data_IF_621640065867
#
_entry.id   IF_621640065867
#
_cell.length_a   1.000
_cell.length_b   1.000
_cell.length_c   1.000
_cell.angle_alpha   90.00
_cell.angle_beta   90.00
_cell.angle_gamma   90.00
#
_symmetry.space_group_name_H-M   'P 1'
#
loop_
_entity.id
_entity.type
_entity.pdbx_description
1 polymer ?
#
# COMPACT_ATOMS: atom_id res chain seq x y z
N UNK A 1 15.29 6.57 26.10
CA UNK A 1 14.35 6.61 24.38
C UNK A 1 12.55 6.56 24.14
N UNK A 2 12.82 7.39 23.24
CA UNK A 2 11.49 7.72 22.97
C UNK A 2 10.88 6.70 22.29
N UNK A 3 9.34 6.79 22.37
CA UNK A 3 7.91 5.66 22.45
C UNK A 3 8.53 5.62 20.59
N UNK A 4 8.63 6.34 19.86
CA UNK A 4 8.43 6.48 18.53
C UNK A 4 9.74 5.33 18.10
N UNK A 5 10.86 5.32 19.13
CA UNK A 5 11.74 4.45 18.11
C UNK A 5 11.98 2.72 18.61
N UNK A 6 10.59 2.85 19.47
CA UNK A 6 10.45 1.51 19.94
C UNK A 6 8.94 0.82 18.89
N UNK A 7 8.57 1.61 18.06
CA UNK A 7 7.33 1.46 17.56
C UNK A 7 7.70 0.39 15.93
N UNK A 8 7.50 -0.68 15.72
CA UNK A 8 8.02 -2.12 14.30
C UNK A 8 6.67 -2.32 13.59
N UNK A 9 5.35 -1.11 13.86
CA UNK A 9 4.27 -1.76 12.97
C UNK A 9 3.34 -0.23 12.79
N UNK A 10 2.28 -0.27 11.97
CA UNK A 10 1.50 0.83 11.83
C UNK A 10 0.28 -0.06 11.33
N UNK A 11 -0.53 0.50 12.31
CA UNK A 11 -2.22 0.22 11.83
C UNK A 11 -2.90 1.64 11.82
N UNK A 12 -4.08 0.98 10.98
CA UNK A 12 -4.96 2.21 10.65
C UNK A 12 -6.26 1.86 10.45
N UNK A 13 -7.15 2.04 11.09
CA UNK A 13 -8.78 1.84 10.72
C UNK A 13 -9.57 3.11 9.85
N UNK A 14 -10.22 2.93 9.20
CA UNK A 14 -11.61 3.60 8.38
C UNK A 14 -13.01 2.36 8.27
N UNK A 15 -13.45 3.51 8.22
CA UNK A 15 -15.36 3.23 7.82
C UNK A 15 -15.26 3.65 5.96
N UNK A 16 -15.43 2.72 5.50
CA UNK A 16 -16.24 3.18 4.13
C UNK A 16 -17.53 2.70 4.09
N UNK A 17 -18.31 3.34 3.34
CA UNK A 17 -19.75 2.94 2.95
C UNK A 17 -19.90 2.35 1.76
N UNK A 18 -19.48 1.31 1.65
CA UNK A 18 -19.39 0.34 0.57
C UNK A 18 -19.21 -1.11 1.14
N UNK A 19 -19.34 -2.16 0.22
CA UNK A 19 -19.19 -3.75 0.57
C UNK A 19 -18.07 -4.15 0.63
N UNK A 20 -17.62 -4.80 1.59
CA UNK A 20 -16.47 -5.78 1.79
C UNK A 20 -15.61 -6.18 0.02
N UNK A 21 -16.48 -6.34 -0.89
CA UNK A 21 -15.99 -6.90 -2.34
C UNK A 21 -15.99 -5.81 -3.21
N UNK A 22 -16.39 -4.14 -2.78
CA UNK A 22 -16.40 -3.15 -3.53
C UNK A 22 -14.68 -2.44 -2.72
N UNK A 23 -14.51 -2.82 -1.59
CA UNK A 23 -13.29 -2.44 -1.16
C UNK A 23 -11.92 -3.59 -1.54
N UNK A 24 -12.83 -4.87 -1.43
CA UNK A 24 -11.23 -5.53 -2.03
C UNK A 24 -11.45 -5.07 -3.80
N UNK A 25 -12.19 -4.96 -4.34
CA UNK A 25 -12.01 -4.80 -6.14
C UNK A 25 -10.80 -3.55 -5.66
N UNK A 26 -11.14 -2.37 -5.17
CA UNK A 26 -10.27 -1.30 -4.77
C UNK A 26 -9.04 -1.61 -4.77
N UNK A 27 -8.70 -2.62 -3.66
CA UNK A 27 -7.31 -3.08 -3.48
C UNK A 27 -6.47 -3.51 -4.66
N UNK A 28 -7.38 -4.54 -5.33
CA UNK A 28 -7.16 -5.56 -6.29
C UNK A 28 -6.86 -5.20 -7.79
N UNK A 29 -7.48 -3.86 -8.06
CA UNK A 29 -8.27 -3.41 -9.53
C UNK A 29 -7.16 -2.30 -9.77
N UNK A 30 -6.16 -2.43 -10.60
CA UNK A 30 -5.36 -1.60 -11.35
C UNK A 30 -5.52 -0.01 -11.97
N UNK A 31 -6.90 -0.61 -12.60
CA UNK A 31 -7.63 0.65 -13.19
C UNK A 31 -8.22 1.49 -11.98
N UNK A 32 -8.69 1.29 -11.09
CA UNK A 32 -8.92 1.91 -9.75
C UNK A 32 -7.64 2.16 -8.51
N UNK A 33 -6.61 1.62 -8.91
CA UNK A 33 -5.72 2.12 -8.41
C UNK A 33 -4.63 3.18 -8.69
N UNK A 34 -4.63 3.73 -10.26
CA UNK A 34 -4.60 5.01 -11.17
C UNK A 34 -5.21 5.65 -10.57
N UNK A 35 -6.56 5.56 -9.45
CA UNK A 35 -7.38 6.43 -9.74
C UNK A 35 -7.15 7.34 -8.05
N UNK A 36 -6.59 6.11 -7.01
CA UNK A 36 -6.58 6.80 -6.06
C UNK A 36 -4.78 6.95 -5.05
N UNK A 37 -4.08 5.81 -5.90
CA UNK A 37 -2.57 5.73 -5.59
C UNK A 37 -1.54 6.51 -6.06
N UNK A 38 -2.19 8.05 -6.22
CA UNK A 38 -1.14 9.62 -6.69
C UNK A 38 0.23 9.59 -6.35
N UNK A 39 1.40 10.01 -6.68
CA UNK A 39 2.77 10.40 -6.42
C UNK A 39 2.72 11.29 -7.40
N UNK A 40 2.98 12.31 -7.14
CA UNK A 40 3.38 13.56 -8.13
C UNK A 40 4.48 13.42 -9.00
N UNK A 41 5.66 13.02 -8.83
CA UNK A 41 6.54 12.51 -9.64
C UNK A 41 6.47 11.37 -10.58
N UNK A 42 6.40 10.45 -10.02
CA UNK A 42 6.10 9.02 -10.83
C UNK A 42 4.82 8.53 -11.42
N UNK A 43 3.91 9.65 -11.42
CA UNK A 43 2.88 8.83 -11.31
C UNK A 43 1.84 7.93 -10.63
N UNK A 44 0.45 7.96 -10.95
CA UNK A 44 -0.37 6.61 -10.40
C UNK A 44 1.08 5.50 -10.19
N UNK A 45 0.60 4.41 -8.83
CA UNK A 45 1.30 3.42 -8.43
C UNK A 45 -0.08 2.67 -8.74
N UNK A 46 0.66 1.32 -9.36
CA UNK A 46 -0.36 0.14 -9.65
C UNK A 46 0.49 -1.56 -9.04
N UNK A 47 -0.85 -1.99 -8.51
CA UNK A 47 -0.58 -3.62 -8.27
C UNK A 47 -0.99 -4.39 -8.95
N UNK A 48 -0.11 -5.71 -9.58
CA UNK A 48 -0.56 -6.38 -10.85
C UNK A 48 -0.40 -8.00 -10.29
N UNK A 49 -1.23 -8.49 -10.13
CA UNK A 49 -1.21 -9.61 -9.51
C UNK A 49 -2.93 -11.13 -9.98
N UNK A 50 -2.85 -12.09 -9.92
CA UNK A 50 -3.71 -12.96 -9.73
C UNK A 50 -4.74 -13.03 -8.46
N UNK A 51 -3.75 -12.39 -7.26
CA UNK A 51 -4.25 -11.91 -6.18
C UNK A 51 -4.12 -13.57 -5.23
N UNK A 52 -3.42 -14.38 -5.69
CA UNK A 52 -3.60 -15.70 -4.89
C UNK A 52 -2.59 -16.19 -3.92
N UNK A 53 -2.35 -16.39 -2.81
CA UNK A 53 -1.58 -17.31 -2.10
C UNK A 53 -0.08 -17.56 -2.31
N UNK A 54 0.55 -17.27 -2.55
CA UNK A 54 1.63 -17.92 -3.07
C UNK A 54 2.59 -17.01 -4.29
N UNK A 55 1.21 -16.57 -5.43
CA UNK A 55 2.08 -15.63 -6.54
C UNK A 55 2.61 -14.64 -6.22
N UNK A 56 3.01 -14.38 -6.79
CA UNK A 56 3.58 -12.73 -6.98
C UNK A 56 3.17 -11.99 -7.59
N UNK A 57 3.70 -10.05 -7.55
CA UNK A 57 3.12 -9.33 -7.97
C UNK A 57 3.79 -8.13 -8.37
N UNK A 58 3.67 -7.67 -9.39
CA UNK A 58 4.64 -6.19 -10.29
C UNK A 58 3.88 -5.05 -9.46
N UNK A 59 4.66 -4.20 -8.86
CA UNK A 59 4.37 -2.99 -8.57
C UNK A 59 4.71 -2.01 -9.98
N UNK A 60 3.81 -1.29 -10.16
CA UNK A 60 4.21 -0.17 -11.59
C UNK A 60 3.90 0.78 -11.22
N UNK A 61 4.62 2.09 -12.18
CA UNK A 61 4.13 3.41 -12.31
C UNK A 61 4.07 3.95 -13.96
N UNK A 62 3.17 3.57 -14.64
CA UNK A 62 3.14 3.72 -16.11
C UNK A 62 3.55 4.89 -16.52
N UNK A 63 3.02 6.21 -16.45
CA UNK A 63 3.60 7.45 -16.59
C UNK A 63 4.65 7.47 -16.49
N UNK A 64 5.41 7.02 -15.43
CA UNK A 64 7.26 6.98 -15.65
C UNK A 64 8.04 5.73 -16.51
N UNK A 65 7.10 4.70 -16.55
CA UNK A 65 7.34 3.30 -17.56
C UNK A 65 8.32 2.33 -16.75
N UNK A 66 8.14 2.56 -15.29
CA UNK A 66 8.66 2.04 -14.27
C UNK A 66 7.69 0.47 -13.79
N UNK A 67 8.65 -0.60 -13.76
CA UNK A 67 8.33 -1.79 -13.42
C UNK A 67 8.56 -2.45 -12.45
N UNK A 68 8.52 -2.64 -11.97
CA UNK A 68 9.46 -3.56 -10.05
C UNK A 68 8.68 -4.76 -10.22
N UNK A 69 9.84 -5.71 -9.98
CA UNK A 69 9.40 -6.89 -10.05
C UNK A 69 10.65 -8.10 -8.90
N UNK A 70 10.04 -8.83 -8.38
CA UNK A 70 11.25 -9.83 -8.13
C UNK A 70 10.42 -11.20 -7.28
N UNK A 71 11.17 -12.06 -7.08
CA UNK A 71 10.57 -13.33 -6.28
C UNK A 71 10.15 -13.22 -4.58
N UNK A 72 10.34 -12.03 -4.43
CA UNK A 72 10.36 -11.75 -3.15
C UNK A 72 9.09 -10.84 -3.17
N UNK A 73 8.34 -10.35 -3.93
CA UNK A 73 7.22 -9.85 -4.16
C UNK A 73 6.21 -10.09 -4.01
N UNK A 74 5.34 -11.06 -2.80
CA UNK A 74 4.92 -12.34 -3.14
C UNK A 74 3.70 -11.93 -2.39
N UNK A 75 2.78 -12.79 -2.70
CA UNK A 75 1.25 -12.20 -1.92
C UNK A 75 0.93 -13.83 -0.66
N UNK A 76 0.95 -13.35 0.38
CA UNK A 76 1.30 -14.03 1.74
C UNK A 76 -0.02 -14.83 2.37
N UNK A 77 -1.05 -14.14 1.94
CA UNK A 77 -2.56 -14.38 2.54
C UNK A 77 -3.49 -13.70 1.69
N UNK A 78 -4.64 -14.67 1.00
CA UNK A 78 -5.55 -13.71 0.07
C UNK A 78 -7.16 -14.45 0.80
N UNK A 79 -8.34 -14.39 1.10
CA UNK A 79 -9.37 -14.70 1.80
C UNK A 79 -10.25 -13.41 0.93
N UNK A 80 -10.80 -13.54 -0.33
CA UNK A 80 -11.77 -12.81 -0.94
C UNK A 80 -12.82 -12.79 -0.55
N UNK A 81 -13.68 -11.56 0.19
CA UNK A 81 -13.01 -10.41 0.29
C UNK A 81 -12.49 -10.01 1.69
N UNK A 82 -12.13 -10.70 2.66
CA UNK A 82 -11.77 -10.07 3.87
C UNK A 82 -10.69 -9.59 3.62
N UNK A 83 -9.39 -10.55 3.45
CA UNK A 83 -8.19 -10.84 3.85
C UNK A 83 -7.33 -10.50 2.62
N UNK A 84 -6.57 -9.62 2.46
CA UNK A 84 -4.93 -9.48 1.28
C UNK A 84 -3.76 -9.38 2.25
N UNK A 85 -3.02 -10.09 2.32
CA UNK A 85 -1.69 -9.10 2.83
C UNK A 85 -0.90 -10.28 1.65
N UNK A 86 0.72 -8.99 1.59
CA UNK A 86 1.48 -9.73 1.03
C UNK A 86 2.71 -8.53 1.32
N UNK A 87 3.99 -8.96 1.14
CA UNK A 87 5.13 -8.73 1.20
C UNK A 87 5.28 -6.38 0.50
N UNK A 88 6.10 -6.45 0.60
CA UNK A 88 6.20 -4.66 0.16
C UNK A 88 7.32 -4.47 -0.67
N UNK A 89 6.73 -3.91 -1.87
CA UNK A 89 7.87 -4.04 -2.96
C UNK A 89 9.47 -3.52 -2.92
N UNK A 90 9.95 -4.00 -3.62
CA UNK A 90 11.78 -3.36 -3.40
C UNK A 90 11.93 -2.02 -3.96
N UNK A 91 13.06 -1.66 -3.16
CA UNK A 91 13.49 -0.35 -3.17
C UNK A 91 14.17 -0.25 -4.36
N UNK A 92 14.14 -0.41 -5.12
CA UNK A 92 14.96 -0.29 -6.71
C UNK A 92 15.54 1.35 -6.88
N UNK A 93 16.44 1.20 -7.41
CA UNK A 93 17.77 2.90 -7.77
C UNK A 93 16.41 3.76 -8.52
N UNK A 94 16.01 2.56 -9.89
CA UNK A 94 15.45 3.34 -10.54
C UNK A 94 13.71 4.00 -9.98
N UNK A 95 13.19 3.39 -9.17
CA UNK A 95 11.93 3.58 -8.77
C UNK A 95 12.14 4.89 -7.50
N UNK A 96 13.31 4.83 -6.77
CA UNK A 96 13.76 6.12 -5.83
C UNK A 96 14.37 6.94 -6.78
N UNK A 97 14.47 7.05 -7.66
CA UNK A 97 15.02 8.17 -8.78
C UNK A 97 13.51 8.48 -9.07
N UNK A 98 12.76 7.70 -9.63
CA UNK A 98 11.14 7.80 -10.09
C UNK A 98 10.24 9.05 -9.06
N UNK A 99 10.80 8.46 -8.06
CA UNK A 99 9.69 9.10 -6.61
C UNK A 99 10.52 10.30 -6.21
N UNK A 100 11.65 11.01 -6.69
CA UNK A 100 12.61 11.93 -6.10
C UNK A 100 13.37 11.88 -5.11
N UNK A 101 13.84 10.34 -4.30
CA UNK A 101 14.64 10.33 -3.00
C UNK A 101 15.80 10.32 -3.63
N UNK A 102 16.84 10.75 -2.44
CA UNK A 102 17.80 10.79 -2.90
C UNK A 102 18.60 9.32 -2.42
N UNK A 103 19.92 9.76 -3.19
CA UNK A 103 20.61 7.35 -2.71
C UNK A 103 20.54 7.21 -1.45
N UNK A 104 20.85 8.32 -0.67
CA UNK A 104 21.59 7.61 0.70
C UNK A 104 20.05 7.44 1.11
N UNK A 105 19.27 7.81 1.19
CA UNK A 105 17.70 7.71 1.82
C UNK A 105 17.33 6.21 1.27
N UNK A 106 17.33 5.95 -0.13
CA UNK A 106 17.36 4.81 -0.85
C UNK A 106 17.77 3.63 -0.72
N UNK A 107 19.40 4.09 0.00
CA UNK A 107 20.15 3.03 0.23
C UNK A 107 20.13 2.18 1.89
N UNK A 108 19.43 3.53 2.66
CA UNK A 108 19.44 3.24 3.66
C UNK A 108 17.87 2.07 3.97
N UNK A 109 16.81 2.33 2.87
CA UNK A 109 15.91 1.81 3.20
C UNK A 109 16.16 0.42 2.48
N UNK A 110 16.94 0.25 1.47
CA UNK A 110 16.85 -1.42 0.88
C UNK A 110 17.84 -2.04 2.09
N UNK A 111 18.46 -1.65 3.17
CA UNK A 111 19.44 -1.85 4.07
C UNK A 111 18.37 -3.09 4.73
N UNK A 112 16.94 -2.34 4.92
CA UNK A 112 16.00 -3.16 6.20
C UNK A 112 15.64 -4.11 5.49
N UNK A 113 14.94 -4.99 6.74
CA UNK A 113 14.51 -6.14 6.50
C UNK A 113 13.12 -6.07 5.49
N UNK A 114 12.71 -6.53 4.64
CA UNK A 114 11.31 -6.36 3.74
C UNK A 114 10.40 -6.40 5.01
N UNK A 115 9.40 -5.36 4.70
CA UNK A 115 8.03 -5.12 5.35
C UNK A 115 6.87 -6.24 4.61
N UNK A 116 5.92 -5.90 5.33
CA UNK A 116 4.50 -6.47 4.65
C UNK A 116 3.55 -5.60 5.03
N UNK A 117 2.44 -5.84 4.26
CA UNK A 117 1.25 -5.12 4.46
C UNK A 117 -0.06 -6.35 4.67
N UNK A 118 -0.92 -5.96 5.45
CA UNK A 118 -2.43 -6.62 5.65
C UNK A 118 -3.18 -6.05 5.22
N UNK A 119 -4.24 -5.93 4.74
CA UNK A 119 -5.54 -5.55 4.83
C UNK A 119 -6.78 -6.39 5.66
N UNK A 120 -7.70 -5.87 6.33
CA UNK A 120 -8.52 -6.65 6.94
C UNK A 120 -10.19 -6.35 6.67
N UNK A 121 -11.08 -6.90 5.68
CA UNK A 121 -12.12 -6.13 5.59
C UNK A 121 -13.55 -6.59 6.15
N UNK A 122 -14.33 -5.91 7.29
CA UNK A 122 -15.22 -6.44 7.88
C UNK A 122 -16.75 -5.92 7.74
N UNK A 123 -17.74 -6.14 7.24
CA UNK A 123 -18.46 -6.17 7.13
C UNK A 123 -19.04 -5.45 8.47
N UNK A 124 -19.53 -4.40 8.73
CA UNK A 124 -20.27 -4.19 10.20
C UNK A 124 -21.80 -3.54 9.87
N UNK A 125 -22.51 -3.72 8.63
CA UNK A 125 -23.79 -3.92 8.60
C UNK A 125 -24.16 -2.20 7.66
N UNK A 126 -25.23 -2.32 7.24
CA UNK A 126 -25.48 -0.95 6.80
C UNK A 126 -24.51 -0.55 5.17
N UNK A 127 -24.25 -1.33 5.01
CA UNK A 127 -23.59 -0.94 3.67
C UNK A 127 -22.39 0.04 4.12
N UNK A 128 -21.54 -0.89 5.30
CA UNK A 128 -20.32 -0.15 5.47
C UNK A 128 -19.24 -1.35 5.68
N UNK A 129 -18.52 -1.43 5.03
CA UNK A 129 -17.40 -2.29 5.27
C UNK A 129 -15.95 -1.28 6.91
N UNK A 130 -15.70 -2.31 7.20
CA UNK A 130 -14.01 -1.57 8.05
C UNK A 130 -13.26 -1.86 7.63
N UNK A 131 -12.54 -1.18 7.36
CA UNK A 131 -10.63 -1.83 6.49
C UNK A 131 -10.09 -1.11 7.78
N UNK A 132 -9.02 -2.54 8.11
CA UNK A 132 -8.04 -1.94 8.93
C UNK A 132 -6.94 -2.08 7.84
N UNK A 133 -5.46 -1.75 8.08
CA UNK A 133 -4.41 -2.03 7.35
C UNK A 133 -3.24 -1.81 8.50
N UNK A 134 -2.83 -3.29 8.61
CA UNK A 134 -1.77 -3.71 9.23
C UNK A 134 -0.45 -3.38 8.22
N UNK A 135 0.69 -2.76 8.79
CA UNK A 135 2.24 -2.81 8.14
C UNK A 135 2.80 -2.91 9.19
N UNK A 136 3.76 -4.23 9.10
CA UNK A 136 4.73 -4.30 9.81
C UNK A 136 5.77 -5.23 9.88
N UNK A 137 6.85 -5.99 10.19
CA UNK A 137 8.02 -6.17 10.23
C UNK A 137 9.34 -5.04 9.87
N UNK A 138 8.47 -4.59 10.38
CA UNK A 138 9.98 -2.79 10.99
C UNK A 138 11.15 -3.51 11.97
N UNK A 139 12.14 -3.17 12.19
CA UNK A 139 12.99 -3.15 13.24
C UNK A 139 12.30 -2.22 14.06
N UNK A 140 12.84 -1.86 15.37
CA UNK A 140 13.18 -0.91 16.08
C UNK A 140 13.71 0.52 15.13
N UNK A 141 13.37 1.51 15.23
CA UNK A 141 14.28 2.70 14.99
C UNK A 141 14.23 2.56 13.04
N UNK A 142 13.11 1.93 12.46
CA UNK A 142 13.17 2.08 11.19
C UNK A 142 13.15 3.57 10.42
N UNK A 143 14.08 3.59 9.42
CA UNK A 143 14.00 4.54 8.87
C UNK A 143 12.64 4.35 7.50
N UNK A 144 12.29 3.73 7.07
CA UNK A 144 10.80 3.50 6.56
C UNK A 144 9.44 3.53 6.92
N UNK A 145 9.43 3.06 8.24
CA UNK A 145 8.30 3.47 8.83
C UNK A 145 7.71 4.40 9.26
N UNK A 146 8.13 5.95 9.22
CA UNK A 146 7.82 7.20 8.92
C UNK A 146 6.99 7.26 8.21
N UNK A 147 7.38 7.09 6.69
CA UNK A 147 6.91 7.41 5.84
C UNK A 147 6.18 6.74 5.11
N UNK A 148 5.83 5.22 5.81
CA UNK A 148 4.81 4.52 5.74
C UNK A 148 3.78 4.87 6.01
N UNK A 149 3.85 5.52 7.61
CA UNK A 149 2.75 6.48 8.80
C UNK A 149 2.20 7.40 8.20
N UNK A 150 3.27 7.91 7.11
CA UNK A 150 2.58 9.23 6.83
C UNK A 150 1.80 8.71 5.39
N UNK A 151 1.81 8.04 4.68
CA UNK A 151 1.67 7.82 3.31
C UNK A 151 0.08 6.94 3.44
N UNK A 152 -0.07 5.50 4.28
CA UNK A 152 -1.28 5.12 4.20
C UNK A 152 -2.47 6.05 4.88
N UNK A 153 -2.69 6.83 5.65
CA UNK A 153 -3.68 7.70 5.53
C UNK A 153 -4.31 8.42 4.49
N UNK A 154 -3.32 9.44 3.97
CA UNK A 154 -3.96 9.92 2.58
C UNK A 154 -3.86 8.98 1.24
N UNK A 155 -3.20 7.88 1.46
CA UNK A 155 -3.62 6.84 0.24
C UNK A 155 -5.34 6.12 0.93
N UNK A 156 -5.44 6.21 2.09
CA UNK A 156 -7.01 5.22 2.00
C UNK A 156 -7.74 6.37 2.37
N UNK A 157 -7.55 7.20 2.58
CA UNK A 157 -8.54 9.01 2.18
C UNK A 157 -8.79 8.93 0.90
N UNK A 158 -8.23 8.95 0.07
CA UNK A 158 -8.30 8.86 -1.27
C UNK A 158 -9.59 7.73 -1.80
N UNK A 159 -8.85 6.62 -1.61
CA UNK A 159 -9.39 5.59 -1.78
C UNK A 159 -10.92 5.31 -1.42
N UNK A 160 -11.58 5.93 -0.15
CA UNK A 160 -12.58 5.74 0.66
C UNK A 160 -13.07 7.10 -0.01
N UNK A 161 -12.96 8.20 -0.90
CA UNK A 161 -13.47 8.98 -1.49
C UNK A 161 -13.62 8.66 -2.72
N UNK A 162 -12.93 7.85 -3.37
CA UNK A 162 -13.24 7.23 -4.63
C UNK A 162 -14.37 6.16 -4.70
N UNK A 163 -14.38 5.37 -3.84
CA UNK A 163 -14.98 4.13 -3.63
C UNK A 163 -16.59 5.02 -3.02
N UNK A 164 -17.03 5.87 -2.43
CA UNK A 164 -17.94 6.69 -1.69
C UNK A 164 -18.19 7.59 -2.71
N UNK A 165 -17.78 8.37 -3.84
CA UNK A 165 -18.49 9.51 -4.29
C UNK A 165 -17.95 8.80 -6.06
N UNK A 166 -16.89 8.15 -6.07
CA UNK A 166 -16.75 7.96 -7.89
C UNK A 166 -15.50 9.29 -8.33
N UNK A 167 -15.38 9.88 -7.01
CA UNK A 167 -14.09 10.84 -7.56
C UNK A 167 -13.05 10.70 -6.64
N UNK A 168 -11.78 10.73 -7.12
CA UNK A 168 -10.45 10.81 -5.65
C UNK A 168 -10.48 11.94 -5.06
N UNK A 169 -9.77 12.29 -4.05
CA UNK A 169 -9.55 13.13 -3.61
C UNK A 169 -8.27 14.13 -4.35
N UNK A 170 -8.57 15.36 -4.40
CA UNK A 170 -7.50 16.36 -5.16
C UNK A 170 -6.43 16.29 -4.24
N UNK A 171 -5.17 15.51 -4.72
CA UNK A 171 -3.88 15.84 -4.47
C UNK A 171 -3.43 16.66 -5.31
N UNK A 172 -2.94 18.05 -4.70
CA UNK A 172 -2.23 19.30 -5.35
C UNK A 172 -0.69 18.86 -5.50
#
# INVERSE_FOLDING_TARGET
MDAKDEQTAFVYTTYIQETPERVWQGLTDPALMKRYWRHQKAGPKTFHSDWKKGSTYEMAHDEAGLVVTGPEQVILDSDPPRRLAYTWHTITPEWAAAVGMDKATAAAWRAEARSKVAFDIEDVGQGVAKLTVTHDGFAPGSAVLPAISEGWPAVLASLKTLLETGSSLRTS
#
